data_IF_847669682126
#
_entry.id   IF_847669682126
#
_cell.length_a   1.000
_cell.length_b   1.000
_cell.length_c   1.000
_cell.angle_alpha   90.00
_cell.angle_beta   90.00
_cell.angle_gamma   90.00
#
_symmetry.space_group_name_H-M   'P 1'
#
loop_
_entity.id
_entity.type
_entity.pdbx_description
1 polymer ?
#
# COMPACT_ATOMS: atom_id res chain seq x y z
N UNK A 1 -3.37 6.44 -7.62
CA UNK A 1 -4.57 6.90 -8.33
C UNK A 1 -5.08 6.62 -10.16
N UNK A 2 -3.72 6.29 -10.74
CA UNK A 2 -4.32 5.96 -11.73
C UNK A 2 -4.65 4.94 -12.15
N UNK A 3 -4.10 3.46 -11.54
CA UNK A 3 -4.44 2.49 -11.47
C UNK A 3 -5.74 1.49 -10.91
N UNK A 4 -5.93 2.69 -9.82
CA UNK A 4 -7.94 2.42 -9.33
C UNK A 4 -8.64 3.35 -10.40
N UNK A 5 -8.49 4.50 -11.38
CA UNK A 5 -8.96 5.14 -12.26
C UNK A 5 -9.37 3.98 -13.59
N UNK A 6 -8.36 3.11 -13.87
CA UNK A 6 -8.21 2.38 -15.27
C UNK A 6 -8.60 1.56 -15.34
N UNK A 7 -8.96 0.28 -13.55
CA UNK A 7 -9.80 -0.23 -13.43
C UNK A 7 -11.33 -0.43 -13.94
N UNK A 8 -11.79 1.21 -13.55
CA UNK A 8 -13.01 0.78 -13.81
C UNK A 8 -13.59 0.83 -15.19
N UNK A 9 -12.61 1.88 -15.91
CA UNK A 9 -13.42 2.12 -17.17
C UNK A 9 -13.40 0.87 -18.52
N UNK A 10 -12.07 -0.55 -17.70
CA UNK A 10 -12.11 -1.81 -18.72
C UNK A 10 -13.47 -2.60 -18.27
N UNK A 11 -14.38 -2.37 -17.24
CA UNK A 11 -14.98 -3.63 -17.11
C UNK A 11 -16.67 -3.27 -17.20
N UNK A 12 -17.16 -2.17 -17.60
CA UNK A 12 -18.26 -1.66 -17.74
C UNK A 12 -18.66 -1.29 -18.85
N UNK A 13 -17.70 -0.21 -19.94
CA UNK A 13 -17.95 0.45 -21.03
C UNK A 13 -18.92 1.38 -20.84
N UNK A 14 -19.19 2.33 -20.05
CA UNK A 14 -20.06 3.35 -19.43
C UNK A 14 -18.66 4.50 -18.70
N UNK A 15 -19.17 5.76 -19.53
CA UNK A 15 -18.04 6.80 -18.60
C UNK A 15 -19.24 7.14 -17.09
N UNK A 16 -18.84 5.95 -16.16
CA UNK A 16 -19.13 6.53 -15.31
C UNK A 16 -17.97 7.56 -14.70
N UNK A 17 -19.05 8.43 -14.21
CA UNK A 17 -18.52 9.60 -13.26
C UNK A 17 -17.09 9.21 -12.47
N UNK A 18 -16.35 9.51 -12.40
CA UNK A 18 -14.24 9.08 -11.71
C UNK A 18 -14.74 8.98 -10.45
N UNK A 19 -14.66 8.31 -9.60
CA UNK A 19 -15.14 8.30 -8.16
C UNK A 19 -13.94 8.44 -7.36
N UNK A 20 -14.09 9.25 -6.74
CA UNK A 20 -12.47 9.64 -5.42
C UNK A 20 -12.38 8.24 -5.48
N UNK A 21 -11.04 7.91 -5.13
CA UNK A 21 -10.44 6.45 -4.39
C UNK A 21 -10.42 6.12 -3.15
N UNK A 22 -11.16 7.60 -2.50
CA UNK A 22 -11.84 7.06 -1.07
C UNK A 22 -13.13 6.41 -1.28
N UNK A 23 -14.10 6.81 -2.05
CA UNK A 23 -15.80 6.22 -2.34
C UNK A 23 -15.62 5.03 -2.77
N UNK A 24 -14.10 4.58 -3.69
CA UNK A 24 -13.90 2.95 -4.19
C UNK A 24 -13.75 2.12 -3.03
N UNK A 25 -12.77 2.80 -2.30
CA UNK A 25 -12.04 2.06 -0.84
C UNK A 25 -13.72 1.61 0.15
N UNK A 26 -14.56 2.84 0.97
CA UNK A 26 -15.10 2.98 1.07
C UNK A 26 -16.75 1.58 0.87
N UNK A 27 -16.85 2.18 -0.53
CA UNK A 27 -18.14 0.54 -1.33
C UNK A 27 -17.88 -0.14 -1.52
N UNK A 28 -16.18 -0.79 -1.81
CA UNK A 28 -15.62 -2.01 -1.58
C UNK A 28 -15.83 -2.44 -0.08
N UNK A 29 -16.06 -1.71 1.42
CA UNK A 29 -15.64 -2.81 2.58
C UNK A 29 -17.28 -2.88 2.88
N UNK A 30 -17.79 -1.78 2.38
CA UNK A 30 -19.20 -1.69 2.45
C UNK A 30 -19.87 -3.43 1.88
N UNK A 31 -19.28 -3.86 0.74
CA UNK A 31 -19.24 -4.92 0.42
C UNK A 31 -20.93 -5.11 -0.58
N UNK A 32 -21.43 -3.70 -1.07
CA UNK A 32 -22.55 -3.93 -1.54
C UNK A 32 -22.23 -3.83 -3.16
N UNK A 33 -20.89 -2.95 -3.50
CA UNK A 33 -20.11 -2.72 -4.69
C UNK A 33 -18.92 -3.52 -4.96
N UNK A 34 -19.55 -4.79 -5.72
CA UNK A 34 -18.32 -5.80 -6.45
C UNK A 34 -17.87 -5.24 -7.41
N UNK A 35 -17.72 -4.25 -8.19
CA UNK A 35 -16.53 -3.51 -8.40
C UNK A 35 -15.74 -3.12 -8.16
N UNK A 36 -16.25 -2.36 -7.24
CA UNK A 36 -15.01 -1.55 -6.30
C UNK A 36 -14.28 -2.83 -5.20
N UNK A 37 -14.91 -3.83 -5.21
CA UNK A 37 -14.06 -5.03 -4.61
C UNK A 37 -13.51 -5.67 -5.27
N UNK A 38 -13.99 -5.79 -6.37
CA UNK A 38 -12.60 -6.31 -7.39
C UNK A 38 -11.40 -5.79 -7.85
N UNK A 39 -11.42 -4.12 -7.95
CA UNK A 39 -10.89 -3.15 -8.32
C UNK A 39 -9.50 -3.01 -7.02
N UNK A 40 -10.27 -3.05 -5.17
CA UNK A 40 -9.55 -2.82 -4.16
C UNK A 40 -8.58 -4.30 -3.95
N UNK A 41 -9.19 -5.04 -4.78
CA UNK A 41 -8.74 -6.44 -4.99
C UNK A 41 -7.34 -6.74 -5.75
N UNK A 42 -7.86 -6.15 -6.82
CA UNK A 42 -6.75 -5.93 -8.06
C UNK A 42 -5.21 -4.97 -7.46
N UNK A 43 -6.07 -4.19 -6.75
CA UNK A 43 -4.71 -3.03 -5.94
C UNK A 43 -3.92 -3.56 -5.27
N UNK A 44 -4.31 -4.28 -4.32
CA UNK A 44 -3.49 -5.25 -3.14
C UNK A 44 -2.52 -5.92 -3.71
N UNK A 45 -3.09 -6.82 -4.98
CA UNK A 45 -2.29 -8.09 -5.87
C UNK A 45 -1.26 -7.44 -6.31
N UNK A 46 -1.49 -6.37 -7.12
CA UNK A 46 -0.27 -4.97 -7.82
C UNK A 46 0.49 -5.29 -6.96
N UNK A 47 -0.13 -3.84 -5.58
CA UNK A 47 0.94 -3.47 -4.61
C UNK A 47 1.79 -4.74 -3.97
N UNK A 48 0.96 -5.98 -3.87
CA UNK A 48 2.13 -6.72 -3.63
C UNK A 48 3.03 -7.39 -4.28
N UNK A 49 3.40 -7.11 -5.56
CA UNK A 49 4.20 -7.79 -6.63
C UNK A 49 5.01 -6.71 -6.24
N UNK A 50 4.95 -4.90 -6.93
CA UNK A 50 5.90 -3.82 -6.62
C UNK A 50 6.31 -3.93 -5.49
N UNK A 51 5.83 -4.26 -4.39
CA UNK A 51 6.66 -4.33 -2.63
C UNK A 51 7.44 -5.47 -2.55
N UNK A 52 7.37 -6.52 -3.23
CA UNK A 52 8.25 -7.74 -3.66
C UNK A 52 9.34 -7.11 -4.32
N UNK A 53 9.20 -6.69 -5.84
CA UNK A 53 10.42 -6.36 -6.44
C UNK A 53 11.05 -5.64 -5.98
N UNK A 54 10.78 -4.54 -5.24
CA UNK A 54 11.03 -3.43 -4.64
C UNK A 54 12.10 -3.87 -3.62
N UNK A 55 11.51 -5.20 -2.91
CA UNK A 55 12.35 -5.22 -1.50
C UNK A 55 13.45 -6.54 -2.32
N UNK A 56 13.15 -6.98 -3.49
CA UNK A 56 15.11 -7.57 -3.44
C UNK A 56 15.57 -6.49 -4.75
N UNK A 57 14.89 -5.67 -5.20
CA UNK A 57 15.95 -4.47 -5.97
C UNK A 57 17.14 -4.13 -5.08
N UNK A 58 16.42 -3.51 -3.63
CA UNK A 58 16.89 -2.84 -2.32
C UNK A 58 17.99 -4.51 -1.24
N UNK A 59 17.33 -5.10 -1.64
CA UNK A 59 17.79 -6.08 -0.71
C UNK A 59 17.22 -6.07 0.86
N UNK A 60 15.95 -5.36 0.73
CA UNK A 60 15.22 -5.06 1.94
C UNK A 60 14.85 -5.71 3.16
N UNK A 61 15.29 -6.07 4.26
CA UNK A 61 14.68 -7.05 5.35
C UNK A 61 13.44 -5.90 5.66
N UNK A 62 12.79 -5.15 5.61
CA UNK A 62 11.96 -4.76 6.36
C UNK A 62 11.13 -3.19 5.40
N UNK A 63 9.84 -3.62 4.64
CA UNK A 63 9.34 -2.85 4.27
C UNK A 63 8.49 -2.34 4.59
N UNK A 64 8.15 -1.06 3.98
CA UNK A 64 6.87 -0.12 5.13
C UNK A 64 6.02 0.49 4.40
N UNK A 65 4.91 0.19 4.46
CA UNK A 65 3.49 0.61 3.13
C UNK A 65 3.29 1.92 3.93
N UNK A 66 2.90 2.87 3.31
CA UNK A 66 2.78 4.43 4.06
C UNK A 66 1.56 5.16 3.00
N UNK A 67 1.31 5.89 3.49
CA UNK A 67 0.33 6.99 2.53
C UNK A 67 -1.20 6.59 3.28
N UNK A 68 -2.13 7.71 2.53
CA UNK A 68 -3.40 7.85 3.40
C UNK A 68 -4.43 6.91 2.98
N UNK A 69 -3.98 5.65 2.07
CA UNK A 69 -4.63 5.03 1.23
C UNK A 69 -5.03 3.73 2.22
N UNK A 70 -3.73 2.83 2.23
CA UNK A 70 -3.80 1.56 2.96
C UNK A 70 -3.92 1.57 4.34
N UNK A 71 -3.98 2.58 5.50
CA UNK A 71 -4.38 2.70 6.67
C UNK A 71 -6.12 2.13 6.73
N UNK A 72 -6.70 2.63 5.45
CA UNK A 72 -8.15 2.60 5.68
C UNK A 72 -8.97 1.07 5.30
N UNK A 73 -7.94 0.24 4.94
CA UNK A 73 -8.37 -1.05 4.40
C UNK A 73 -7.11 -2.16 5.21
N UNK A 74 -6.40 -1.82 6.41
CA UNK A 74 -5.96 -2.66 6.34
C UNK A 74 -6.39 -4.73 6.90
N UNK A 75 -7.59 -5.09 7.48
CA UNK A 75 -7.58 -5.79 7.46
C UNK A 75 -8.43 -7.04 6.25
N UNK A 76 -8.47 -6.02 4.85
CA UNK A 76 -8.58 -6.47 3.42
C UNK A 76 -7.47 -6.41 3.20
N UNK A 77 -6.54 -5.55 3.13
CA UNK A 77 -5.25 -6.15 2.62
C UNK A 77 -4.56 -7.52 3.32
N UNK A 78 -4.83 -7.71 4.43
CA UNK A 78 -4.44 -9.40 5.06
C UNK A 78 -5.09 -10.72 4.81
N UNK A 79 -6.05 -10.06 3.96
CA UNK A 79 -6.68 -10.74 3.41
C UNK A 79 -7.33 -11.27 1.86
N UNK A 80 -6.51 -9.98 1.23
CA UNK A 80 -6.10 -10.06 -0.11
C UNK A 80 -5.20 -11.05 -0.44
N UNK A 81 -4.84 -11.10 -1.89
CA UNK A 81 -3.91 -11.41 -2.53
C UNK A 81 -2.36 -10.89 -2.58
N UNK A 82 -2.08 -9.63 -1.47
CA UNK A 82 -0.83 -8.83 -1.55
C UNK A 82 -0.18 -9.59 -0.93
N UNK A 83 -0.23 -10.87 -0.13
CA UNK A 83 1.03 -11.85 0.41
C UNK A 83 1.53 -12.99 -0.63
N UNK A 84 0.62 -13.15 -1.08
CA UNK A 84 0.56 -14.43 -1.87
C UNK A 84 2.30 -13.91 -3.39
N UNK A 85 1.23 -12.51 -3.80
CA UNK A 85 1.86 -11.73 -4.84
C UNK A 85 3.31 -11.34 -4.23
N UNK A 86 3.31 -10.72 -3.34
CA UNK A 86 4.71 -10.22 -2.30
C UNK A 86 5.54 -11.60 -2.58
N UNK A 87 5.77 -12.42 -2.58
CA UNK A 87 5.79 -13.67 -2.33
C UNK A 87 6.51 -14.30 -4.22
N UNK A 88 5.23 -14.32 -4.73
CA UNK A 88 5.33 -15.07 -6.06
C UNK A 88 6.47 -14.17 -7.18
N UNK A 89 8.10 -14.30 -7.06
CA UNK A 89 9.18 -14.48 -6.91
C UNK A 89 9.90 -15.57 -7.22
N UNK A 90 9.23 -16.54 -7.44
CA UNK A 90 10.22 -18.16 -7.70
C UNK A 90 11.60 -18.22 -6.88
N UNK A 91 12.54 -18.56 -7.27
CA UNK A 91 13.36 -18.66 -6.52
C UNK A 91 13.74 -18.21 -5.29
N UNK A 92 13.11 -16.26 -5.42
CA UNK A 92 13.51 -15.56 -4.70
C UNK A 92 12.35 -15.11 -2.94
N UNK A 93 11.22 -16.56 -3.06
CA UNK A 93 10.24 -16.24 -2.34
C UNK A 93 11.15 -16.48 -1.14
N UNK A 94 11.51 -17.81 -0.60
CA UNK A 94 12.22 -17.74 0.51
C UNK A 94 12.62 -16.56 1.06
N UNK A 95 13.54 -16.03 0.40
CA UNK A 95 13.96 -14.65 0.89
C UNK A 95 13.09 -13.75 1.27
N UNK A 96 12.44 -13.63 1.00
CA UNK A 96 10.94 -12.62 1.01
C UNK A 96 9.83 -12.81 2.51
N UNK A 97 10.03 -14.50 1.95
CA UNK A 97 9.35 -15.15 3.27
C UNK A 97 9.86 -14.24 4.63
N UNK A 98 11.48 -14.18 4.72
CA UNK A 98 11.69 -13.16 5.74
C UNK A 98 11.97 -11.70 6.29
N UNK A 99 11.63 -11.20 4.92
CA UNK A 99 10.74 -10.02 5.19
C UNK A 99 10.03 -9.06 5.84
N UNK A 100 10.35 -8.42 6.85
CA UNK A 100 9.14 -7.82 7.48
C UNK A 100 8.40 -6.72 6.73
N UNK A 101 7.16 -7.21 6.85
CA UNK A 101 6.06 -6.04 5.97
C UNK A 101 5.13 -4.86 7.34
N UNK A 102 5.48 -3.98 6.94
CA UNK A 102 4.92 -2.76 8.16
C UNK A 102 3.83 -1.61 7.55
N UNK A 103 2.84 -1.83 8.17
CA UNK A 103 1.68 -0.39 7.69
C UNK A 103 1.92 0.56 8.51
N UNK A 104 2.22 1.63 8.29
CA UNK A 104 2.56 2.94 9.26
C UNK A 104 0.74 3.39 9.04
N UNK A 105 0.21 3.52 10.09
CA UNK A 105 -1.17 3.65 10.80
C UNK A 105 -1.13 5.14 11.18
N UNK A 106 -0.10 5.75 11.25
CA UNK A 106 0.02 7.35 12.06
C UNK A 106 -0.51 8.47 11.13
N UNK A 107 -1.55 9.08 11.47
CA UNK A 107 -2.52 10.29 10.40
C UNK A 107 -1.40 11.12 9.74
N UNK A 108 -0.28 11.68 10.26
CA UNK A 108 0.93 12.59 10.03
C UNK A 108 2.09 11.67 9.89
N UNK A 109 2.74 10.74 9.40
CA UNK A 109 3.86 10.22 9.41
C UNK A 109 4.98 10.89 8.93
N UNK A 110 4.90 12.09 8.03
CA UNK A 110 5.66 12.75 6.98
C UNK A 110 6.11 14.07 8.28
N UNK A 111 5.06 14.77 8.61
CA UNK A 111 4.91 15.86 9.65
C UNK A 111 5.97 15.15 10.41
N UNK A 112 5.53 14.27 11.36
CA UNK A 112 6.58 13.29 12.70
C UNK A 112 7.64 12.84 12.23
N UNK A 113 8.20 12.66 11.37
CA UNK A 113 9.27 11.97 10.49
C UNK A 113 10.17 13.65 10.48
N UNK A 114 9.83 14.68 9.88
CA UNK A 114 10.38 16.02 10.45
C UNK A 114 10.54 16.71 11.20
N UNK A 115 9.81 16.60 12.25
CA UNK A 115 9.99 17.02 13.48
C UNK A 115 10.88 15.66 14.45
N UNK A 116 11.08 14.87 13.87
CA UNK A 116 12.06 14.05 14.73
C UNK A 116 13.62 14.02 13.81
N UNK A 117 13.81 14.20 12.47
CA UNK A 117 15.04 14.44 12.34
C UNK A 117 15.43 16.42 12.87
N UNK A 118 14.70 17.05 12.72
CA UNK A 118 14.75 18.33 13.28
C UNK A 118 15.02 18.27 14.38
N UNK A 119 14.62 17.71 15.56
CA UNK A 119 14.93 17.76 16.93
C UNK A 119 16.34 17.04 16.97
N UNK A 120 16.53 15.73 16.44
CA UNK A 120 17.73 15.34 16.25
C UNK A 120 18.88 16.02 15.82
N UNK A 121 18.82 16.94 14.96
CA UNK A 121 19.42 17.71 14.34
C UNK A 121 19.98 19.05 15.62
N UNK A 122 19.32 19.55 16.07
CA UNK A 122 19.52 20.53 17.44
C UNK A 122 20.09 19.96 18.30
N UNK A 123 19.62 18.78 18.35
CA UNK A 123 20.63 18.01 19.74
C UNK A 123 21.86 17.71 19.68
N UNK A 124 22.32 17.65 18.21
CA UNK A 124 23.76 17.56 18.19
C UNK A 124 24.14 18.29 17.79
N UNK A 125 23.52 19.67 17.56
CA UNK A 125 24.50 21.20 17.63
C UNK A 125 24.96 21.79 19.19
N UNK A 126 23.86 20.68 19.72
CA UNK A 126 23.86 21.40 21.45
C UNK A 126 25.02 20.53 21.80
N UNK A 127 25.12 19.71 21.28
CA UNK A 127 26.46 18.83 22.07
C UNK A 127 27.77 19.35 21.72
N UNK A 128 27.86 20.32 20.68
CA UNK A 128 29.13 21.04 19.86
C UNK A 128 29.87 21.68 20.51
#
# INVERSE_FOLDING_TARGET
>A
DAVLRGAVDHATGQHEDLREPADIVTAALEGHDLAARRTLARFCAVLGSVAGDAALIHGARTVMIAGGIVPRFVPFLRSSAFRERFLAKGRFAAYLESVNIRVITHTGPGLLGAAMALRADLARETAR
#
